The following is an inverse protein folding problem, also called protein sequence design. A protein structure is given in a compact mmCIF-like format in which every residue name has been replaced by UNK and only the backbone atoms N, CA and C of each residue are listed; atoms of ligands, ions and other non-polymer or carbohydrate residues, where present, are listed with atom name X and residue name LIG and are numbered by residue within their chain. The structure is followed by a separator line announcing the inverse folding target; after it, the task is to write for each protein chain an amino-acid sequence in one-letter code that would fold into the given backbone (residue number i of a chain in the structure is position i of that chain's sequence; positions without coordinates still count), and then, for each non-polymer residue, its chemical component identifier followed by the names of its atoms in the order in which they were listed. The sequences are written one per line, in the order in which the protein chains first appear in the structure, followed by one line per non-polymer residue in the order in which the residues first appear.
data_IF_567870327731
#
_entry.id   IF_567870327731
#
_cell.length_a   1.000
_cell.length_b   1.000
_cell.length_c   1.000
_cell.angle_alpha   90.00
_cell.angle_beta   90.00
_cell.angle_gamma   90.00
#
_symmetry.space_group_name_H-M   'P 1'
#
loop_
_entity.id
_entity.type
_entity.pdbx_description
1 polymer ?
#
# COMPACT_ATOMS: atom_id res chain seq x y z
N UNK A 1 -19.14 19.31 -9.52
CA UNK A 1 -19.80 18.33 -8.05
C UNK A 1 -18.58 17.16 -8.01
N UNK A 2 -18.42 16.62 -6.70
CA UNK A 2 -17.65 15.65 -6.64
C UNK A 2 -18.45 14.28 -6.84
N UNK A 3 -17.85 13.44 -7.38
CA UNK A 3 -18.55 11.69 -7.72
C UNK A 3 -19.10 11.48 -6.23
N UNK A 4 -18.62 11.83 -5.36
CA UNK A 4 -19.59 11.42 -4.25
C UNK A 4 -20.23 12.10 -3.25
N UNK A 5 -21.22 11.53 -2.87
CA UNK A 5 -22.38 12.47 -2.16
C UNK A 5 -21.69 13.09 -0.72
N UNK A 6 -21.71 14.47 -0.35
CA UNK A 6 -21.01 14.83 1.07
C UNK A 6 -21.71 14.06 2.74
N UNK A 7 -21.48 13.92 3.01
CA UNK A 7 -22.41 13.43 4.25
C UNK A 7 -22.16 15.16 5.05
N UNK A 8 -23.73 14.80 5.67
CA UNK A 8 -23.92 16.35 6.71
C UNK A 8 -23.14 16.29 7.89
N UNK A 9 -22.64 17.93 7.86
CA UNK A 9 -21.54 17.75 9.44
C UNK A 9 -22.10 19.30 10.20
N UNK A 10 -21.83 19.34 11.26
CA UNK A 10 -21.83 20.57 11.74
C UNK A 10 -21.38 21.95 11.27
N UNK A 11 -22.19 23.02 10.98
CA UNK A 11 -22.03 23.91 10.23
C UNK A 11 -20.47 24.61 10.22
N UNK A 12 -19.99 24.24 11.79
CA UNK A 12 -18.49 24.45 11.79
C UNK A 12 -17.63 23.92 11.08
N UNK A 13 -17.67 22.78 11.17
CA UNK A 13 -17.08 21.49 10.85
C UNK A 13 -16.94 21.51 8.94
N UNK A 14 -17.80 21.74 8.43
CA UNK A 14 -18.33 22.01 6.89
C UNK A 14 -17.55 23.29 6.75
N UNK A 15 -17.21 24.75 7.35
CA UNK A 15 -17.11 25.62 6.86
C UNK A 15 -15.57 25.62 6.37
N UNK A 16 -14.82 25.39 7.80
CA UNK A 16 -13.73 24.80 7.53
C UNK A 16 -12.87 24.10 6.66
N UNK A 17 -13.92 23.00 6.34
CA UNK A 17 -13.60 21.94 5.67
C UNK A 17 -13.52 22.75 3.75
N UNK A 18 -14.65 23.26 3.84
CA UNK A 18 -14.84 24.01 2.72
C UNK A 18 -13.66 25.16 2.21
N UNK A 19 -13.11 25.40 3.28
CA UNK A 19 -12.37 27.03 2.95
C UNK A 19 -10.77 25.71 2.32
N UNK A 20 -10.70 24.75 2.76
CA UNK A 20 -9.53 24.03 2.69
C UNK A 20 -9.34 22.69 1.52
N UNK A 21 -10.75 22.89 0.76
CA UNK A 21 -11.42 22.22 -0.47
C UNK A 21 -11.15 20.47 0.04
N UNK A 22 -11.71 20.12 1.14
CA UNK A 22 -11.75 19.25 1.90
C UNK A 22 -13.01 18.73 2.23
N UNK A 23 -14.20 18.93 1.43
CA UNK A 23 -15.49 18.68 1.43
C UNK A 23 -15.69 17.06 2.51
N UNK A 24 -16.49 16.84 3.17
CA UNK A 24 -17.14 15.36 3.65
C UNK A 24 -17.83 14.37 2.96
N UNK A 25 -16.84 13.90 1.29
CA UNK A 25 -16.90 13.43 0.86
C UNK A 25 -15.74 12.12 0.87
N UNK A 26 -16.55 10.71 0.34
CA UNK A 26 -15.52 9.43 0.51
C UNK A 26 -14.14 9.64 0.19
N UNK A 27 -13.28 10.63 -0.93
CA UNK A 27 -12.50 11.44 -0.73
C UNK A 27 -11.17 11.52 0.51
N UNK A 28 -12.02 12.40 1.14
CA UNK A 28 -11.61 13.21 2.07
C UNK A 28 -11.69 12.44 3.41
N UNK A 29 -12.40 11.58 3.80
CA UNK A 29 -12.82 10.26 4.48
C UNK A 29 -11.94 9.08 4.52
N UNK A 30 -11.56 9.16 3.53
CA UNK A 30 -10.50 8.30 3.18
C UNK A 30 -9.15 8.31 3.23
N UNK A 31 -8.48 9.77 3.17
CA UNK A 31 -8.07 10.70 3.27
C UNK A 31 -7.69 10.80 5.51
N UNK A 32 -8.57 11.13 5.51
CA UNK A 32 -8.61 10.50 6.96
C UNK A 32 -8.41 9.96 8.00
N UNK A 33 -9.02 8.71 7.02
CA UNK A 33 -8.89 7.50 7.55
C UNK A 33 -7.17 6.80 7.53
N UNK A 34 -6.77 7.05 6.00
CA UNK A 34 -4.99 7.12 6.10
C UNK A 34 -4.61 7.86 6.52
N UNK A 35 -4.37 9.15 6.44
CA UNK A 35 -3.29 9.99 7.46
C UNK A 35 -3.73 9.86 9.21
N UNK A 36 -4.83 9.05 9.46
CA UNK A 36 -5.05 9.04 10.93
C UNK A 36 -4.05 7.73 11.05
N UNK A 37 -4.47 6.19 10.29
CA UNK A 37 -3.70 5.03 10.26
C UNK A 37 -2.46 5.28 10.34
N UNK A 38 -1.57 6.21 9.75
CA UNK A 38 -0.08 6.08 9.69
C UNK A 38 0.43 7.13 10.52
N UNK A 39 -0.17 7.78 11.09
CA UNK A 39 0.08 8.30 12.52
C UNK A 39 0.11 7.43 13.66
N UNK A 40 -0.70 6.43 13.63
CA UNK A 40 -0.87 5.61 14.64
C UNK A 40 0.32 4.43 14.33
N UNK A 41 0.74 4.16 12.89
CA UNK A 41 1.34 3.10 12.38
C UNK A 41 2.70 3.32 12.72
N UNK A 42 3.04 4.47 12.87
CA UNK A 42 4.29 4.92 12.65
C UNK A 42 3.99 6.39 13.25
N UNK A 43 4.60 6.78 14.46
CA UNK A 43 4.41 7.76 15.67
C UNK A 43 5.83 8.19 15.45
N UNK A 44 6.39 8.73 14.17
CA UNK A 44 7.64 9.54 13.92
C UNK A 44 7.50 10.46 12.55
N UNK A 45 8.27 11.20 12.22
CA UNK A 45 8.11 12.61 11.27
C UNK A 45 7.77 12.00 10.09
N UNK A 46 7.72 10.79 9.79
CA UNK A 46 7.91 10.01 8.44
C UNK A 46 5.83 9.88 8.44
N UNK A 47 5.38 9.21 9.65
CA UNK A 47 4.02 9.80 9.65
C UNK A 47 3.21 10.87 9.58
N UNK A 48 4.05 11.48 10.75
CA UNK A 48 3.40 13.18 10.57
C UNK A 48 4.01 13.77 9.04
N UNK A 49 4.60 13.57 8.58
CA UNK A 49 4.77 14.18 6.98
C UNK A 49 3.44 13.49 5.85
N UNK A 50 3.52 12.39 6.03
CA UNK A 50 2.64 11.64 5.36
C UNK A 50 1.05 12.25 5.49
N UNK A 51 0.28 12.81 6.64
CA UNK A 51 -0.60 13.36 6.60
C UNK A 51 -0.87 15.01 5.75
N UNK A 52 0.10 16.16 5.66
CA UNK A 52 -0.58 16.73 5.14
C UNK A 52 -0.25 16.34 3.55
N UNK A 53 0.69 15.49 3.18
CA UNK A 53 0.85 14.73 1.67
C UNK A 53 -0.43 14.39 1.45
N UNK A 54 -1.50 13.21 2.13
CA UNK A 54 -2.35 13.21 1.82
C UNK A 54 -3.75 13.84 1.61
N UNK A 55 -3.75 14.53 2.90
CA UNK A 55 -4.41 15.61 2.71
C UNK A 55 -4.36 16.61 1.86
N UNK A 56 -3.43 16.63 1.74
CA UNK A 56 -2.76 18.02 0.14
C UNK A 56 -3.53 17.12 -1.21
N UNK A 57 -3.17 15.82 -1.52
CA UNK A 57 -3.41 15.41 -2.54
C UNK A 57 -5.23 15.25 -2.48
N UNK A 58 -5.95 14.99 -1.33
CA UNK A 58 -7.00 14.78 -1.43
C UNK A 58 -7.97 16.72 -1.67
N UNK A 59 -7.31 17.62 -1.12
CA UNK A 59 -8.16 18.94 -1.12
C UNK A 59 -7.80 19.32 -2.66
N UNK A 60 -6.40 18.64 -3.52
CA UNK A 60 -6.18 18.99 -5.24
C UNK A 60 -7.41 18.29 -5.71
N UNK A 61 -7.27 16.66 -5.59
CA UNK A 61 -8.26 16.01 -6.56
C UNK A 61 -9.80 17.29 -6.05
N UNK A 62 -9.92 17.47 -5.18
CA UNK A 62 -11.29 18.56 -5.12
C UNK A 62 -11.78 19.29 -5.97
N UNK A 63 -10.56 20.34 -5.69
CA UNK A 63 -10.43 21.74 -6.39
C UNK A 63 -10.39 20.94 -8.10
N UNK A 64 -9.71 20.04 -8.93
CA UNK A 64 -10.01 19.88 -10.52
C UNK A 64 -11.01 19.56 -9.92
N UNK A 65 -11.99 18.63 -9.73
CA UNK A 65 -12.90 18.24 -9.61
C UNK A 65 -13.94 19.03 -10.10
N UNK A 66 -13.89 20.38 -9.49
CA UNK A 66 -14.78 21.74 -9.56
C UNK A 66 -13.65 22.48 -10.90
N UNK A 67 -12.89 22.23 -11.47
CA UNK A 67 -12.26 23.10 -12.14
C UNK A 67 -12.68 22.58 -13.98
N UNK A 68 -12.67 21.17 -14.27
CA UNK A 68 -13.04 20.15 -15.10
C UNK A 68 -14.01 19.23 -14.89
N UNK A 69 -14.53 19.01 -16.42
CA UNK A 69 -15.73 18.09 -16.39
C UNK A 69 -15.20 16.67 -16.25
N UNK A 70 -16.06 16.09 -15.26
CA UNK A 70 -16.00 14.30 -14.44
C UNK A 70 -15.35 13.71 -15.83
N UNK A 71 -16.26 13.48 -16.69
CA UNK A 71 -15.43 12.56 -17.81
C UNK A 71 -14.43 12.63 -17.73
N UNK A 72 -13.45 14.03 -18.07
CA UNK A 72 -12.61 14.01 -18.32
C UNK A 72 -11.35 13.37 -16.90
N UNK A 73 -11.56 13.86 -15.92
CA UNK A 73 -10.97 13.61 -14.67
C UNK A 73 -11.03 11.93 -14.66
N UNK A 74 -12.11 11.03 -14.92
CA UNK A 74 -12.75 10.02 -14.64
C UNK A 74 -12.15 9.21 -15.81
N UNK A 75 -11.41 9.49 -16.79
CA UNK A 75 -11.00 8.89 -18.42
C UNK A 75 -9.65 8.94 -17.61
N UNK A 76 -8.98 10.08 -17.36
CA UNK A 76 -7.22 9.98 -16.72
C UNK A 76 -7.15 9.13 -15.11
N UNK A 77 -8.02 9.26 -14.41
CA UNK A 77 -8.13 8.25 -13.71
C UNK A 77 -8.30 7.08 -13.84
N UNK A 78 -9.08 6.73 -14.76
CA UNK A 78 -9.07 5.37 -15.08
C UNK A 78 -8.15 4.94 -15.67
N UNK A 79 -7.26 5.86 -16.91
CA UNK A 79 -6.14 5.22 -17.62
C UNK A 79 -4.80 5.35 -16.64
N UNK A 80 -4.86 5.68 -15.52
CA UNK A 80 -3.23 5.95 -14.41
C UNK A 80 -4.01 4.47 -13.38
N UNK A 81 -5.41 4.30 -13.57
CA UNK A 81 -5.33 3.04 -12.48
C UNK A 81 -5.09 1.76 -13.57
N UNK A 82 -5.33 1.45 -14.40
CA UNK A 82 -5.05 0.47 -15.32
C UNK A 82 -3.55 0.27 -15.77
N UNK A 83 -3.30 1.38 -15.79
CA UNK A 83 -1.32 1.23 -15.93
C UNK A 83 -0.99 1.15 -14.46
N UNK A 84 -1.26 1.58 -13.49
CA UNK A 84 -0.90 1.34 -12.31
C UNK A 84 -0.72 -0.33 -12.40
N UNK A 85 -2.11 -0.70 -12.42
CA UNK A 85 -2.35 -2.34 -12.32
C UNK A 85 -1.44 -2.99 -13.28
N UNK A 86 -1.38 -2.98 -14.21
CA UNK A 86 -0.12 -3.24 -15.27
C UNK A 86 1.43 -3.08 -14.60
N UNK A 87 1.54 -2.28 -14.16
CA UNK A 87 2.95 -2.23 -13.56
C UNK A 87 2.92 -3.17 -12.14
N UNK A 88 1.96 -3.32 -11.39
CA UNK A 88 1.91 -4.08 -10.88
C UNK A 88 1.78 -5.69 -10.79
N UNK A 89 1.52 -6.28 -11.45
CA UNK A 89 1.28 -7.34 -12.32
C UNK A 89 2.77 -7.52 -12.72
N UNK A 90 3.18 -6.44 -13.78
CA UNK A 90 4.42 -7.02 -14.22
C UNK A 90 5.82 -6.93 -13.11
N UNK A 91 5.69 -5.92 -12.35
CA UNK A 91 6.49 -5.84 -11.05
C UNK A 91 6.43 -7.83 -10.53
N UNK A 92 5.48 -7.97 -9.80
CA UNK A 92 4.96 -8.69 -9.41
C UNK A 92 5.47 -10.31 -10.33
N UNK A 93 4.90 -10.61 -11.01
CA UNK A 93 4.67 -11.80 -12.03
C UNK A 93 5.86 -11.56 -13.01
N UNK A 94 6.57 -10.81 -13.29
CA UNK A 94 7.62 -11.14 -14.24
C UNK A 94 8.86 -10.95 -12.96
N UNK A 95 9.05 -9.80 -12.28
CA UNK A 95 10.71 -9.60 -11.81
C UNK A 95 10.96 -10.40 -10.57
N UNK A 96 9.16 -10.47 -10.17
CA UNK A 96 9.43 -11.21 -8.28
C UNK A 96 9.07 -12.86 -8.13
N UNK A 97 7.95 -13.62 -9.64
CA UNK A 97 8.32 -14.85 -10.12
C UNK A 97 7.38 -15.14 -8.52
N UNK A 98 6.57 -14.30 -7.66
CA UNK A 98 5.79 -14.55 -6.73
C UNK A 98 3.78 -14.71 -6.82
N UNK A 99 3.13 -14.79 -6.63
CA UNK A 99 1.56 -14.82 -6.64
C UNK A 99 1.39 -13.56 -6.02
N UNK A 100 0.93 -12.70 -6.07
CA UNK A 100 0.73 -11.18 -5.81
C UNK A 100 0.47 -11.30 -4.33
N UNK A 101 1.11 -10.28 -3.28
CA UNK A 101 0.68 -10.59 -2.28
C UNK A 101 -1.49 -10.16 -1.71
N UNK A 102 -1.34 -9.79 -2.57
CA UNK A 102 -2.71 -9.21 -2.63
C UNK A 102 -3.58 -10.92 -2.55
N UNK A 103 -3.47 -11.62 -2.75
CA UNK A 103 -4.19 -13.26 -2.62
C UNK A 103 -4.21 -13.82 -1.08
N UNK A 104 -2.41 -13.48 -0.45
CA UNK A 104 -2.33 -14.01 0.69
C UNK A 104 -3.23 -13.00 1.90
N UNK A 105 -2.38 -12.06 1.62
CA UNK A 105 -2.44 -10.96 3.10
C UNK A 105 -3.00 -9.59 2.67
N UNK A 106 -4.11 -9.48 1.77
CA UNK A 106 -4.71 -8.22 1.05
C UNK A 106 -4.91 -6.92 1.96
N UNK A 107 -4.89 -6.98 3.10
CA UNK A 107 -5.30 -6.00 4.90
C UNK A 107 -3.75 -5.12 4.51
N UNK A 108 -2.82 -6.86 4.90
CA UNK A 108 -1.45 -6.09 4.88
C UNK A 108 -1.11 -5.34 3.78
N UNK A 109 -1.28 -5.72 2.79
CA UNK A 109 -0.64 -5.20 1.37
C UNK A 109 -1.37 -3.64 1.43
N UNK A 110 -3.25 -3.61 1.68
CA UNK A 110 -3.27 -2.55 1.00
C UNK A 110 -3.12 -1.17 2.12
N UNK A 111 -3.04 -1.43 3.29
CA UNK A 111 -2.93 -0.52 4.40
C UNK A 111 -1.05 -0.35 4.57
N UNK A 112 0.10 -1.05 4.80
CA UNK A 112 1.64 -0.88 4.97
C UNK A 112 2.10 -1.08 3.54
N UNK A 113 1.98 -1.18 2.08
CA UNK A 113 2.32 -1.18 0.89
C UNK A 113 2.26 0.36 0.74
N UNK A 114 0.85 0.97 0.86
CA UNK A 114 1.39 2.84 0.72
C UNK A 114 2.21 3.54 1.47
N UNK A 115 2.11 3.21 3.37
CA UNK A 115 3.26 3.59 4.02
C UNK A 115 5.04 3.23 3.56
N UNK A 116 4.74 1.97 2.98
CA UNK A 116 6.12 1.73 2.66
C UNK A 116 7.16 2.06 1.39
N UNK A 117 6.08 2.34 0.32
CA UNK A 117 6.52 3.33 -1.08
C UNK A 117 6.97 4.85 -0.52
N UNK A 118 5.97 5.29 0.85
CA UNK A 118 6.28 6.55 1.16
C UNK A 118 7.45 6.70 1.67
N UNK A 119 8.05 6.13 2.64
CA UNK A 119 9.64 5.52 3.38
C UNK A 119 10.43 5.71 2.30
N UNK A 120 9.97 4.44 1.06
CA UNK A 120 11.18 4.48 -0.02
C UNK A 120 11.70 5.94 -0.60
N UNK A 121 10.40 6.71 -0.62
CA UNK A 121 10.39 7.95 -1.38
C UNK A 121 11.73 8.59 -0.11
N UNK A 122 11.50 8.49 1.14
CA UNK A 122 11.78 9.59 2.17
C UNK A 122 13.61 8.49 2.01
N UNK A 123 13.56 7.49 2.13
CA UNK A 123 14.98 6.63 1.60
C UNK A 123 15.59 7.40 0.37
N UNK A 124 15.29 7.78 -0.39
CA UNK A 124 15.72 8.10 -1.67
C UNK A 124 15.87 9.58 -1.51
N UNK A 125 15.62 10.54 -0.29
CA UNK A 125 15.69 11.81 0.05
C UNK A 125 16.88 11.73 1.34
N UNK A 126 17.35 10.89 1.65
CA UNK A 126 18.77 10.54 2.00
C UNK A 126 17.93 10.36 3.74
N UNK A 127 16.85 10.55 4.08
CA UNK A 127 16.39 10.18 5.90
C UNK A 127 16.21 8.37 6.12
N UNK A 128 15.93 8.43 7.40
CA UNK A 128 15.75 7.13 8.03
C UNK A 128 16.59 5.76 7.10
N UNK A 129 17.98 6.20 7.43
CA UNK A 129 18.89 5.27 6.82
C UNK A 129 19.64 4.22 7.21
N UNK A 130 19.39 4.21 8.84
CA UNK A 130 19.19 3.13 9.73
C UNK A 130 18.38 1.94 9.38
N UNK A 131 16.86 2.63 9.22
CA UNK A 131 15.61 1.94 9.37
C UNK A 131 15.67 1.08 8.07
N UNK A 132 16.53 2.05 6.80
CA UNK A 132 16.75 1.12 5.48
C UNK A 132 17.05 -0.27 5.31
N UNK A 133 18.56 0.33 6.00
CA UNK A 133 19.50 -1.12 6.18
C UNK A 133 18.95 -2.33 7.14
N UNK A 134 18.04 -2.22 8.05
CA UNK A 134 17.17 -2.63 8.79
C UNK A 134 16.00 -3.60 8.14
N UNK A 135 14.68 -2.87 7.13
CA UNK A 135 14.45 -3.68 6.21
C UNK A 135 15.02 -4.37 4.89
N UNK A 136 16.46 -3.98 5.03
CA UNK A 136 16.75 -4.28 3.46
C UNK A 136 17.70 -5.84 4.31
N UNK A 137 17.75 -5.93 5.50
CA UNK A 137 18.78 -7.07 5.91
C UNK A 137 17.10 -8.09 6.47
N UNK A 138 16.43 -7.84 6.93
CA UNK A 138 15.42 -8.30 7.03
C UNK A 138 14.66 -9.38 5.90
N UNK A 139 14.51 -8.49 4.56
CA UNK A 139 14.39 -9.02 3.33
C UNK A 139 15.26 -9.90 3.09
N UNK A 140 16.49 -10.15 3.08
CA UNK A 140 17.60 -10.81 2.64
C UNK A 140 17.31 -12.02 3.80
N UNK A 141 17.60 -11.99 5.02
CA UNK A 141 17.20 -12.94 5.69
C UNK A 141 15.99 -14.24 6.09
N UNK A 142 14.41 -13.44 5.21
CA UNK A 142 13.48 -13.83 5.13
C UNK A 142 13.70 -14.75 3.42
N UNK A 143 14.13 -13.99 2.26
CA UNK A 143 14.40 -14.40 1.51
C UNK A 143 15.53 -16.30 1.21
N UNK A 144 16.63 -16.12 1.99
CA UNK A 144 17.20 -17.29 2.63
C UNK A 144 16.48 -17.87 3.57
N UNK A 145 15.39 -17.58 4.47
CA UNK A 145 14.72 -18.35 5.27
C UNK A 145 13.49 -19.13 4.15
N UNK A 146 13.04 -18.78 2.88
CA UNK A 146 12.11 -19.32 1.83
C UNK A 146 13.16 -20.04 0.99
N UNK A 147 14.62 -20.03 0.11
CA UNK A 147 14.99 -20.30 -0.40
C UNK A 147 15.66 -22.10 0.42
N UNK A 148 15.64 -21.87 2.01
CA UNK A 148 16.36 -22.87 2.74
C UNK A 148 15.13 -23.99 2.86
N UNK A 149 13.73 -23.59 2.88
CA UNK A 149 12.80 -24.36 3.43
C UNK A 149 12.20 -25.11 1.56
N UNK A 150 12.97 -24.63 0.81
CA UNK A 150 12.75 -25.37 -0.50
C UNK A 150 13.45 -26.81 -0.51
N UNK A 151 14.54 -27.00 0.06
CA UNK A 151 15.76 -28.16 -0.63
C UNK A 151 15.38 -29.09 1.09
N UNK A 152 14.93 -28.73 1.76
CA UNK A 152 14.35 -29.75 3.37
C UNK A 152 12.96 -30.65 2.94
N UNK A 153 12.58 -30.41 1.82
CA UNK A 153 11.37 -30.86 2.01
C UNK A 153 11.13 -32.43 0.82
N UNK A 154 12.38 -32.51 0.14
CA UNK A 154 12.71 -33.74 -0.75
C UNK A 154 13.36 -34.97 -0.35
N UNK A 155 13.52 -35.00 1.14
CA UNK A 155 14.44 -36.32 1.26
C UNK A 155 14.27 -37.20 2.36
N UNK A 156 12.63 -36.85 3.01
CA UNK A 156 12.24 -37.86 3.89
C UNK A 156 10.94 -38.93 2.65
N UNK A 157 11.47 -40.02 2.11
CA UNK A 157 11.03 -40.82 1.68
C UNK A 157 11.42 -42.16 0.83
N UNK A 158 12.15 -41.97 1.20
CA UNK A 158 13.06 -43.10 0.52
C UNK A 158 13.76 -44.41 1.54
N UNK A 159 13.53 -45.64 1.82
CA UNK A 159 14.32 -46.22 3.30
C UNK A 159 13.72 -47.00 4.24
N UNK A 160 12.12 -48.03 3.57
CA UNK A 160 12.02 -49.05 4.53
C UNK A 160 12.09 -50.09 2.95
N UNK A 161 13.10 -51.22 3.03
CA UNK A 161 13.22 -52.35 2.45
C UNK A 161 12.28 -53.46 2.87
N UNK A 162 11.43 -53.95 1.78
CA UNK A 162 11.36 -55.53 1.64
C UNK A 162 12.43 -56.32 2.87
N UNK A 163 12.08 -57.08 3.09
CA UNK A 163 12.93 -58.39 3.47
C UNK A 163 12.75 -59.32 4.70
N UNK A 164 11.97 -60.55 4.54
CA UNK A 164 12.24 -61.22 5.22
C UNK A 164 10.55 -62.20 5.92
N UNK A 165 10.25 -62.61 4.78
CA UNK A 165 9.21 -63.93 4.79
C UNK A 165 9.78 -65.20 5.12
N UNK A 166 9.39 -65.71 5.67
CA UNK A 166 8.77 -67.60 5.93
C UNK A 166 10.08 -68.79 6.23
N UNK A 167 10.02 -68.74 6.99
CA UNK A 167 10.02 -70.49 7.50
C UNK A 167 12.08 -70.69 8.17
#
# INVERSE_FOLDING_TARGET
GTNTPSVPLPSRTSALLARLHLPPNLGTLAAATYSTLYLLLSPNAAGLSATPFIMGMAAASNRLQQRYPAKKLNGVAAGLHVVSWILQFVGHGLFEGRKPALLDNLVQALFLAPLFVWYEGLFRLGFYGGLRREVESGVRAEMERIGGKGEGKGKEGEGEGEGGGSV
#
